data_IF_993510796241
#
_entry.id   IF_993510796241
#
_cell.length_a   1.000
_cell.length_b   1.000
_cell.length_c   1.000
_cell.angle_alpha   90.00
_cell.angle_beta   90.00
_cell.angle_gamma   90.00
#
_symmetry.space_group_name_H-M   'P 1'
#
loop_
_entity.id
_entity.type
_entity.pdbx_description
1 polymer ?
#
# COMPACT_ATOMS: atom_id res chain seq x y z
N UNK A 1 33.07 17.86 -13.83
CA UNK A 1 33.04 18.49 -12.54
C UNK A 1 32.21 18.32 -11.96
N UNK A 2 32.01 17.43 -11.19
CA UNK A 2 31.01 17.20 -10.06
C UNK A 2 31.13 18.18 -8.86
N UNK A 3 31.01 19.33 -8.64
CA UNK A 3 30.70 19.84 -7.05
C UNK A 3 30.20 19.13 -6.19
N UNK A 4 31.19 18.77 -5.30
CA UNK A 4 30.37 17.74 -3.76
C UNK A 4 30.55 19.31 -2.82
N UNK A 5 29.01 19.36 -1.78
CA UNK A 5 28.60 20.34 -0.85
C UNK A 5 28.89 19.69 0.08
N UNK A 6 30.10 19.82 1.09
CA UNK A 6 30.52 19.61 2.63
C UNK A 6 29.34 20.35 3.40
N UNK A 7 29.02 19.52 4.15
CA UNK A 7 27.91 20.97 5.38
C UNK A 7 27.84 19.58 6.54
N UNK A 8 28.46 20.42 7.76
CA UNK A 8 28.10 19.41 8.60
C UNK A 8 27.29 19.12 9.55
N UNK A 9 25.79 19.56 8.79
CA UNK A 9 24.45 19.77 9.17
C UNK A 9 23.46 20.50 8.33
N UNK A 10 22.64 19.81 7.32
CA UNK A 10 21.54 20.55 6.66
C UNK A 10 19.88 20.36 7.84
N UNK A 11 19.71 21.33 7.87
CA UNK A 11 18.59 22.01 8.60
C UNK A 11 17.61 22.54 7.79
N UNK A 12 16.32 22.56 7.93
CA UNK A 12 15.02 23.84 7.27
C UNK A 12 14.97 25.01 8.08
N UNK A 13 15.35 25.87 7.56
CA UNK A 13 15.21 27.06 8.38
C UNK A 13 13.76 28.18 8.02
N UNK A 14 13.03 27.05 8.10
CA UNK A 14 11.38 27.20 8.03
C UNK A 14 10.60 26.69 9.19
N UNK A 15 9.71 27.12 9.96
CA UNK A 15 8.78 26.67 10.81
C UNK A 15 7.96 25.88 11.14
N UNK A 16 7.98 24.95 9.46
CA UNK A 16 7.14 23.58 9.32
C UNK A 16 7.98 22.34 9.49
N UNK A 17 9.70 22.43 9.88
CA UNK A 17 10.38 21.53 9.92
C UNK A 17 9.71 20.81 8.67
N UNK A 18 9.49 21.03 7.33
CA UNK A 18 9.76 20.37 6.32
C UNK A 18 11.31 20.53 5.38
N UNK A 19 11.48 19.51 5.22
CA UNK A 19 13.00 19.73 4.32
C UNK A 19 12.06 18.82 3.01
N UNK A 20 11.59 19.61 2.00
CA UNK A 20 11.09 19.34 0.36
C UNK A 20 12.49 19.08 0.04
N UNK A 21 12.61 18.04 -1.16
CA UNK A 21 13.54 18.06 -1.60
C UNK A 21 12.96 17.59 -3.03
N UNK A 22 12.83 18.54 -3.92
CA UNK A 22 12.42 18.92 -5.30
C UNK A 22 13.85 17.97 -6.37
N UNK A 23 14.10 17.23 -6.12
CA UNK A 23 15.39 17.31 -6.79
C UNK A 23 14.66 15.54 -7.64
N UNK A 24 15.46 15.90 -8.90
CA UNK A 24 15.31 14.71 -10.19
C UNK A 24 15.70 13.62 -10.01
N UNK A 25 16.80 13.11 -8.79
CA UNK A 25 17.36 11.61 -8.36
C UNK A 25 17.85 12.67 -6.57
N UNK A 26 17.35 11.36 -6.38
CA UNK A 26 17.94 11.58 -4.69
C UNK A 26 18.76 10.17 -4.48
N UNK A 27 19.73 10.43 -4.07
CA UNK A 27 21.36 9.55 -3.60
C UNK A 27 20.99 8.91 -2.07
N UNK A 28 20.36 7.78 -1.70
CA UNK A 28 20.86 7.20 -0.47
C UNK A 28 21.39 5.93 -0.19
N UNK A 29 22.30 6.01 1.02
CA UNK A 29 23.07 4.96 0.42
C UNK A 29 22.68 3.90 1.35
N UNK A 30 22.57 2.74 0.81
CA UNK A 30 21.92 1.46 1.48
C UNK A 30 22.98 0.49 2.55
N UNK A 31 22.52 -0.53 3.06
CA UNK A 31 23.64 -1.59 3.82
C UNK A 31 24.05 -2.07 2.73
N UNK A 32 25.62 -2.35 2.91
CA UNK A 32 26.24 -3.03 2.01
C UNK A 32 27.35 -2.62 0.85
N UNK A 33 27.34 -0.98 1.09
CA UNK A 33 28.12 -0.79 0.48
C UNK A 33 27.74 0.24 -1.36
N UNK A 34 26.87 -0.34 -1.84
CA UNK A 34 26.08 0.44 -2.63
C UNK A 34 25.85 1.82 -2.69
N UNK A 35 26.39 2.78 -3.67
CA UNK A 35 26.22 4.47 -3.24
C UNK A 35 24.71 4.40 -3.86
N UNK A 36 23.59 4.27 -4.27
CA UNK A 36 22.38 4.66 -4.35
C UNK A 36 21.52 3.56 -3.62
N UNK A 37 20.41 4.27 -3.37
CA UNK A 37 18.79 3.49 -2.67
C UNK A 37 18.22 4.12 -2.54
N UNK A 38 16.97 4.10 -3.54
CA UNK A 38 15.68 4.71 -3.43
C UNK A 38 14.69 4.80 -2.05
N UNK A 39 14.54 5.88 -1.25
CA UNK A 39 13.53 5.85 -0.79
C UNK A 39 12.45 5.35 -0.46
N UNK A 40 11.73 5.01 -1.65
CA UNK A 40 10.65 4.14 -2.18
C UNK A 40 10.94 3.12 -1.50
N UNK A 41 12.00 2.01 -1.24
CA UNK A 41 12.07 0.63 -0.63
C UNK A 41 10.87 -0.35 0.46
N UNK A 42 10.75 1.23 0.97
CA UNK A 42 10.32 0.43 2.33
C UNK A 42 8.74 1.48 2.59
N UNK A 43 8.40 2.09 1.42
CA UNK A 43 7.12 2.78 1.38
C UNK A 43 6.10 2.51 1.20
N UNK A 44 5.18 2.34 1.72
CA UNK A 44 3.54 1.75 1.13
C UNK A 44 3.26 2.14 0.06
N UNK A 45 3.15 1.75 -1.23
CA UNK A 45 2.67 2.31 -2.40
C UNK A 45 1.15 2.42 -2.59
N UNK A 46 0.31 1.47 -1.68
CA UNK A 46 -1.14 1.60 -1.85
C UNK A 46 -1.71 1.30 -0.59
N UNK A 47 -2.22 1.67 0.14
CA UNK A 47 -3.21 1.74 1.32
C UNK A 47 -4.34 1.96 1.49
N UNK A 48 -5.21 1.21 2.53
CA UNK A 48 -6.70 2.02 2.96
C UNK A 48 -7.30 1.55 4.27
N UNK A 49 -7.48 2.21 4.42
CA UNK A 49 -8.43 1.69 6.01
C UNK A 49 -10.00 1.47 5.93
N UNK A 50 -10.63 0.30 6.96
CA UNK A 50 -12.14 0.16 7.18
C UNK A 50 -12.73 0.57 5.87
N UNK A 51 -12.33 -0.25 4.34
CA UNK A 51 -13.16 -0.55 3.42
C UNK A 51 -13.96 -1.53 3.92
N UNK A 52 -15.46 -1.60 3.56
CA UNK A 52 -16.63 -2.14 4.43
C UNK A 52 -17.15 -2.39 2.56
N UNK A 53 -17.04 -3.51 2.75
CA UNK A 53 -17.97 -4.33 1.64
C UNK A 53 -19.33 -4.79 1.90
N UNK A 54 -20.02 -3.71 3.36
CA UNK A 54 -20.89 -3.58 3.60
C UNK A 54 -22.37 -3.19 2.77
N UNK A 55 -23.70 -3.39 2.44
CA UNK A 55 -24.56 -2.94 1.73
C UNK A 55 -25.09 -1.43 1.77
N UNK A 56 -24.86 -0.95 3.13
CA UNK A 56 -24.63 0.69 3.10
C UNK A 56 -23.81 1.80 2.55
N UNK A 57 -22.77 0.90 1.72
CA UNK A 57 -22.26 1.92 0.66
C UNK A 57 -20.47 1.96 1.29
N UNK A 58 -19.32 1.80 0.21
CA UNK A 58 -18.22 1.71 -0.11
C UNK A 58 -17.37 3.48 0.97
N UNK A 59 -17.06 3.34 2.14
CA UNK A 59 -16.70 4.38 2.93
C UNK A 59 -15.19 4.33 3.05
N UNK A 60 -14.17 4.85 2.07
CA UNK A 60 -13.18 4.68 2.51
C UNK A 60 -12.79 5.57 3.71
N UNK A 61 -12.20 5.19 4.88
CA UNK A 61 -12.42 5.96 5.69
C UNK A 61 -11.01 7.13 5.68
N UNK A 62 -10.11 6.53 5.27
CA UNK A 62 -8.70 7.08 4.39
C UNK A 62 -7.77 6.07 3.56
N UNK A 63 -7.09 6.86 2.45
CA UNK A 63 -6.50 5.61 1.47
C UNK A 63 -5.49 6.57 0.81
N UNK A 64 -4.75 5.18 0.36
CA UNK A 64 -3.28 6.07 -0.21
C UNK A 64 -3.11 5.65 -1.84
N UNK A 65 -2.99 6.15 -2.98
CA UNK A 65 -3.08 5.39 -4.63
C UNK A 65 -4.28 4.55 -4.37
N UNK A 66 -5.53 4.66 -3.89
CA UNK A 66 -6.72 3.80 -4.17
C UNK A 66 -7.47 4.45 -5.31
N UNK A 67 -7.89 4.12 -6.18
CA UNK A 67 -9.15 4.65 -7.25
C UNK A 67 -10.23 4.52 -6.97
N UNK A 68 -10.19 3.02 -6.85
CA UNK A 68 -11.92 2.58 -6.51
C UNK A 68 -11.42 1.04 -5.67
N UNK A 69 -12.71 0.42 -4.39
CA UNK A 69 -12.96 -1.02 -4.69
C UNK A 69 -14.27 -1.23 -5.11
N UNK A 70 -14.06 -2.59 -5.58
CA UNK A 70 -15.34 -3.67 -6.53
C UNK A 70 -15.22 -4.62 -5.68
N UNK A 71 -16.55 -4.79 -5.32
CA UNK A 71 -17.35 -6.13 -4.32
C UNK A 71 -17.85 -6.92 -5.69
N UNK A 72 -17.12 -7.68 -5.87
CA UNK A 72 -17.25 -9.12 -6.72
C UNK A 72 -18.08 -10.15 -6.64
N UNK A 73 -18.47 -10.66 -5.02
CA UNK A 73 -18.73 -11.67 -4.72
C UNK A 73 -18.62 -11.14 -2.88
N UNK A 74 -19.44 -12.01 -2.50
CA UNK A 74 -19.30 -12.59 -0.77
C UNK A 74 -17.88 -12.53 -0.57
N UNK A 75 -17.57 -12.06 0.50
CA UNK A 75 -16.18 -11.73 1.20
C UNK A 75 -14.99 -11.42 -0.17
N UNK A 76 -15.10 -10.68 -1.38
CA UNK A 76 -14.32 -10.84 -2.86
C UNK A 76 -13.95 -9.33 -2.32
N UNK A 77 -13.35 -8.52 -2.43
CA UNK A 77 -13.06 -7.23 -2.49
C UNK A 77 -11.54 -7.11 -3.47
N UNK A 78 -11.80 -6.46 -4.28
CA UNK A 78 -11.09 -5.91 -5.46
C UNK A 78 -10.56 -4.43 -5.28
N UNK A 79 -9.50 -4.01 -4.92
CA UNK A 79 -9.17 -2.30 -5.16
C UNK A 79 -8.51 -2.32 -6.50
N UNK A 80 -8.29 -1.08 -6.80
CA UNK A 80 -8.13 -0.57 -7.99
C UNK A 80 -7.14 0.33 -7.92
N UNK A 81 -5.99 0.78 -8.21
CA UNK A 81 -5.11 1.71 -7.67
C UNK A 81 -4.82 2.74 -8.70
N UNK A 82 -4.95 3.80 -8.39
CA UNK A 82 -4.61 5.30 -9.14
C UNK A 82 -3.19 5.62 -9.90
N UNK A 83 -2.23 4.82 -9.73
CA UNK A 83 -1.00 4.67 -9.87
C UNK A 83 -0.50 3.19 -10.04
N UNK A 84 -0.33 2.27 -11.14
CA UNK A 84 -0.12 1.01 -11.27
C UNK A 84 1.00 0.58 -10.86
N UNK A 85 1.19 -0.48 -10.18
CA UNK A 85 3.03 -2.02 -10.04
C UNK A 85 3.36 -1.36 -11.18
N UNK A 86 4.82 -2.14 -11.16
CA UNK A 86 5.23 -2.13 -12.60
C UNK A 86 5.23 -3.66 -13.30
N UNK A 87 4.63 -4.45 -12.14
CA UNK A 87 4.34 -5.79 -12.26
C UNK A 87 3.26 -6.18 -11.07
N UNK A 88 2.88 -7.60 -11.56
CA UNK A 88 1.93 -8.30 -10.58
C UNK A 88 2.65 -8.95 -9.45
N UNK A 89 3.96 -9.08 -8.94
CA UNK A 89 4.81 -9.52 -7.76
C UNK A 89 4.82 -8.31 -7.29
N UNK A 90 3.96 -7.34 -6.77
CA UNK A 90 4.13 -6.82 -5.41
C UNK A 90 3.55 -7.72 -3.92
N UNK A 91 3.71 -7.44 -2.73
CA UNK A 91 3.48 -7.63 -1.65
C UNK A 91 2.27 -7.15 -1.03
N UNK A 92 0.94 -7.94 -0.68
CA UNK A 92 -0.31 -7.80 -0.28
C UNK A 92 -0.34 -7.95 1.43
N UNK A 93 -0.80 -7.24 2.18
CA UNK A 93 -1.07 -6.96 3.47
C UNK A 93 -2.76 -6.85 3.59
N UNK A 94 -3.65 -7.55 4.68
CA UNK A 94 -4.39 -6.80 5.43
C UNK A 94 -4.79 -6.95 6.89
N UNK A 95 -5.16 -6.45 7.33
CA UNK A 95 -5.87 -6.32 8.44
C UNK A 95 -7.37 -6.98 8.61
N UNK A 96 -7.82 -7.50 9.62
CA UNK A 96 -9.64 -7.79 9.50
C UNK A 96 -9.72 -6.75 10.57
N UNK A 97 -11.03 -6.18 9.93
CA UNK A 97 -11.81 -5.25 11.22
C UNK A 97 -13.40 -6.31 11.28
N UNK A 98 -13.53 -7.51 11.14
CA UNK A 98 -14.30 -8.42 11.27
C UNK A 98 -14.54 -9.02 12.68
N UNK A 99 -15.08 -10.29 12.85
CA UNK A 99 -15.05 -10.99 14.32
C UNK A 99 -13.39 -11.78 14.09
N UNK A 100 -13.20 -12.02 15.89
CA UNK A 100 -11.84 -13.06 16.16
C UNK A 100 -11.73 -14.14 15.12
N UNK A 101 -13.20 -14.33 14.50
CA UNK A 101 -13.07 -16.00 14.05
C UNK A 101 -13.15 -15.74 12.59
N UNK A 102 -12.51 -14.22 11.94
CA UNK A 102 -12.46 -14.29 10.58
C UNK A 102 -11.32 -13.81 9.74
N UNK A 103 -10.77 -14.48 8.93
CA UNK A 103 -9.68 -14.90 8.22
C UNK A 103 -9.83 -13.79 6.89
N UNK A 104 -8.91 -13.52 6.55
CA UNK A 104 -8.31 -12.54 5.38
C UNK A 104 -7.34 -13.26 4.93
N UNK A 105 -7.40 -14.03 3.13
CA UNK A 105 -6.45 -14.25 2.10
C UNK A 105 -5.69 -13.19 1.34
N UNK A 106 -5.12 -12.49 1.17
CA UNK A 106 -4.48 -11.43 0.66
C UNK A 106 -3.70 -12.31 -0.64
N UNK A 107 -3.92 -11.27 -1.85
CA UNK A 107 -2.68 -11.48 -3.07
C UNK A 107 -3.35 -13.02 -3.96
N UNK A 108 -4.45 -13.76 -3.92
CA UNK A 108 -5.02 -14.37 -4.24
C UNK A 108 -5.93 -14.25 -6.06
N UNK A 109 -5.95 -15.10 -7.00
CA UNK A 109 -6.31 -14.44 -8.39
C UNK A 109 -7.12 -13.75 -8.67
N UNK A 110 -7.49 -13.17 -9.28
CA UNK A 110 -6.47 -12.46 -10.32
C UNK A 110 -5.59 -11.39 -9.29
N UNK A 111 -4.12 -11.08 -9.74
CA UNK A 111 -3.12 -10.48 -9.11
C UNK A 111 -2.67 -9.48 -10.42
N UNK A 112 -3.06 -8.34 -10.64
CA UNK A 112 -2.36 -7.89 -12.05
C UNK A 112 -1.71 -6.58 -11.72
N UNK A 113 -1.13 -5.67 -12.62
CA UNK A 113 -0.29 -4.28 -11.84
C UNK A 113 -1.38 -3.22 -11.40
N UNK A 114 -2.80 -3.50 -11.76
CA UNK A 114 -3.90 -2.34 -11.26
C UNK A 114 -4.32 -2.92 -10.22
N UNK A 115 -4.54 -4.12 -9.68
CA UNK A 115 -5.37 -4.54 -8.82
C UNK A 115 -5.19 -5.92 -7.67
N UNK A 116 -5.38 -5.72 -6.85
CA UNK A 116 -5.10 -7.66 -5.68
C UNK A 116 -6.27 -8.26 -5.39
N UNK A 117 -6.88 -9.13 -5.05
CA UNK A 117 -7.60 -9.52 -4.59
C UNK A 117 -7.68 -9.86 -3.09
N UNK A 118 -8.63 -10.01 -2.55
CA UNK A 118 -8.64 -9.86 -0.65
C UNK A 118 -10.18 -11.24 -0.89
N UNK A 119 -9.90 -11.78 -0.02
CA UNK A 119 -10.59 -13.08 0.06
C UNK A 119 -10.90 -13.42 1.81
N UNK A 120 -12.27 -12.90 2.15
CA UNK A 120 -12.72 -12.99 3.33
C UNK A 120 -13.36 -14.03 4.02
N UNK A 121 -13.01 -14.99 4.63
CA UNK A 121 -13.70 -16.44 5.22
C UNK A 121 -14.26 -16.05 6.66
N UNK A 122 -15.14 -17.30 7.19
CA UNK A 122 -15.26 -17.22 8.63
C UNK A 122 -15.01 -18.75 8.32
N UNK A 123 -14.00 -19.40 9.25
CA UNK A 123 -13.91 -20.97 9.02
C UNK A 123 -14.79 -21.86 10.19
N UNK A 124 -15.47 -21.05 10.72
CA UNK A 124 -15.99 -21.50 11.87
C UNK A 124 -17.61 -21.90 11.65
N UNK A 125 -18.03 -21.15 10.70
CA UNK A 125 -19.79 -21.58 9.84
C UNK A 125 -19.44 -21.56 8.63
N UNK A 126 -17.94 -22.01 7.91
CA UNK A 126 -17.59 -22.28 6.87
C UNK A 126 -17.97 -21.81 5.55
N UNK A 127 -18.27 -19.75 5.50
CA UNK A 127 -18.74 -18.83 4.70
C UNK A 127 -17.67 -17.85 4.34
N UNK A 128 -17.82 -17.39 3.28
CA UNK A 128 -17.52 -16.47 2.86
C UNK A 128 -18.51 -14.88 3.32
N UNK A 129 -18.01 -13.83 3.33
CA UNK A 129 -18.95 -12.90 4.51
C UNK A 129 -17.87 -11.39 3.62
N UNK A 130 -19.29 -10.76 3.87
CA UNK A 130 -18.28 -9.50 3.76
C UNK A 130 -18.10 -8.50 4.90
N UNK A 131 -17.11 -8.33 5.27
CA UNK A 131 -16.78 -7.45 6.31
C UNK A 131 -16.09 -5.96 6.12
N UNK A 132 -15.81 -5.40 6.89
CA UNK A 132 -14.96 -4.14 6.73
C UNK A 132 -13.05 -4.98 6.89
N UNK A 133 -12.21 -4.39 6.49
CA UNK A 133 -10.93 -4.39 6.16
C UNK A 133 -10.02 -3.68 5.76
N UNK A 134 -8.97 -3.60 6.14
CA UNK A 134 -7.73 -2.94 5.69
C UNK A 134 -6.96 -3.34 5.07
N UNK A 135 -5.86 -2.51 4.18
CA UNK A 135 -5.09 -3.16 3.20
C UNK A 135 -3.55 -2.33 3.31
N UNK A 136 -3.07 -2.82 3.44
CA UNK A 136 -1.49 -2.22 2.37
C UNK A 136 -0.57 -2.91 1.64
N UNK A 137 -0.14 -2.13 0.66
CA UNK A 137 0.43 -3.08 -0.18
C UNK A 137 1.96 -2.70 -0.83
N UNK A 138 2.72 -3.17 -0.52
CA UNK A 138 4.10 -2.93 -0.24
C UNK A 138 4.84 -3.51 -2.13
N UNK A 139 5.87 -3.07 -2.50
CA UNK A 139 6.60 -3.07 -4.09
C UNK A 139 6.52 -1.87 -4.81
N UNK A 140 7.50 -2.02 -5.85
CA UNK A 140 7.48 -1.18 -7.17
C UNK A 140 9.49 -0.98 -6.81
N UNK A 141 10.08 -1.39 -6.31
CA UNK A 141 11.40 -1.85 -6.92
C UNK A 141 11.40 -3.03 -8.12
N UNK A 142 11.02 -1.64 -9.37
CA UNK A 142 12.37 -1.99 -10.44
C UNK A 142 13.42 -1.33 -10.65
#
# INVERSE_FOLDING_TARGET
>A
MASILKVDEMQGVSNTNEMTIAANNVTVTGEGGSATMQLQQGLCKCWFVSETLAASGNTDEDSLNLSSTTDAALGDLRPTYTNNFSNANYQALAGNHGSANDVVSTKYSPNTTSTTRYLNYEPKNEVYKDICLGGALFGDLA
#
